data_IF_971884253519
#
_entry.id   IF_971884253519
#
_cell.length_a   1.000
_cell.length_b   1.000
_cell.length_c   1.000
_cell.angle_alpha   90.00
_cell.angle_beta   90.00
_cell.angle_gamma   90.00
#
_symmetry.space_group_name_H-M   'P 1'
#
loop_
_entity.id
_entity.type
_entity.pdbx_description
1 polymer ?
#
# COMPACT_ATOMS: atom_id res chain seq x y z
N UNK A 1 28.11 17.95 41.47
CA UNK A 1 27.41 18.35 40.45
C UNK A 1 26.49 17.34 39.44
N UNK A 2 25.62 16.99 39.89
CA UNK A 2 24.74 15.79 39.18
C UNK A 2 24.35 16.99 37.40
N UNK A 3 24.74 16.21 36.41
CA UNK A 3 23.38 17.12 35.56
C UNK A 3 22.31 15.97 34.80
N UNK A 4 21.09 15.61 34.98
CA UNK A 4 20.10 14.55 34.67
C UNK A 4 20.37 14.90 33.20
N UNK A 5 20.06 13.12 33.16
CA UNK A 5 19.45 12.70 32.00
C UNK A 5 18.15 13.07 31.90
N UNK A 6 17.69 13.51 30.19
CA UNK A 6 15.95 13.92 30.31
C UNK A 6 15.48 12.58 29.99
N UNK A 7 14.66 11.76 30.87
CA UNK A 7 13.87 10.77 30.77
C UNK A 7 12.65 10.81 30.07
N UNK A 8 12.79 10.41 28.53
CA UNK A 8 11.06 10.58 27.77
C UNK A 8 10.39 9.32 28.69
N UNK A 9 9.40 9.42 29.42
CA UNK A 9 8.86 8.57 29.73
C UNK A 9 7.87 7.91 28.54
N UNK A 10 8.60 6.08 28.05
CA UNK A 10 7.93 5.70 27.57
C UNK A 10 6.69 4.77 28.24
N UNK A 11 5.26 5.16 27.51
CA UNK A 11 3.97 4.23 27.73
C UNK A 11 4.44 2.73 27.84
N UNK A 12 4.26 1.81 28.92
CA UNK A 12 4.72 0.81 29.13
C UNK A 12 3.68 -0.12 27.27
N UNK A 13 4.66 -1.03 26.97
CA UNK A 13 3.68 -1.71 25.43
C UNK A 13 2.74 -2.85 26.22
N UNK A 14 1.68 -2.50 26.34
CA UNK A 14 0.55 -3.92 27.12
C UNK A 14 -0.66 -3.69 26.35
N UNK A 15 -1.18 -4.40 25.88
CA UNK A 15 -2.33 -5.05 24.97
C UNK A 15 -3.20 -3.94 25.73
N UNK A 16 -4.05 -3.12 24.56
CA UNK A 16 -4.85 -2.23 24.60
C UNK A 16 -6.23 -3.04 24.62
N UNK A 17 -6.68 -3.78 24.81
CA UNK A 17 -8.40 -4.16 24.52
C UNK A 17 -9.14 -2.79 24.50
N UNK A 18 -9.22 -2.45 22.88
CA UNK A 18 -10.67 -1.68 23.03
C UNK A 18 -12.29 -2.17 23.77
N UNK A 19 -12.73 -1.10 24.62
CA UNK A 19 -14.12 -1.09 24.76
C UNK A 19 -14.53 -2.07 23.67
N UNK A 20 -15.71 -2.71 23.67
CA UNK A 20 -16.67 -2.74 22.87
C UNK A 20 -17.76 -2.10 22.85
N UNK A 21 -17.87 -1.56 21.53
CA UNK A 21 -18.26 -0.54 20.51
C UNK A 21 -19.76 -0.49 20.62
N UNK A 22 -20.17 0.00 21.81
CA UNK A 22 -21.90 0.30 21.92
C UNK A 22 -22.14 0.78 20.76
N UNK A 23 -22.99 -0.09 19.83
CA UNK A 23 -23.76 0.83 18.61
C UNK A 23 -24.90 1.34 19.11
N UNK A 24 -25.23 2.39 18.96
CA UNK A 24 -26.36 3.29 19.33
C UNK A 24 -26.75 3.25 17.94
N UNK A 25 -27.85 2.16 17.92
CA UNK A 25 -29.07 2.72 16.76
C UNK A 25 -29.30 4.13 16.73
N UNK A 26 -29.13 4.31 15.59
CA UNK A 26 -29.63 5.80 14.85
C UNK A 26 -31.23 5.86 14.34
N UNK A 27 -31.74 6.39 15.78
CA UNK A 27 -33.21 5.97 15.11
C UNK A 27 -33.44 7.33 14.51
N UNK A 28 -34.26 6.95 13.32
CA UNK A 28 -34.86 7.87 11.88
C UNK A 28 -35.56 8.86 12.30
N UNK A 29 -35.30 9.87 12.60
CA UNK A 29 -36.12 10.82 12.94
C UNK A 29 -36.85 11.47 11.32
N UNK A 30 -37.84 11.05 11.19
CA UNK A 30 -38.86 12.24 10.00
C UNK A 30 -38.57 12.92 9.93
N UNK A 31 -39.37 13.31 8.50
CA UNK A 31 -38.73 14.87 8.19
C UNK A 31 -40.07 16.04 8.80
N UNK A 32 -39.63 17.31 9.65
CA UNK A 32 -40.09 17.69 9.57
C UNK A 32 -40.59 18.96 8.54
N UNK A 33 -41.47 19.49 8.11
CA UNK A 33 -41.79 20.40 7.53
C UNK A 33 -41.29 21.74 7.41
N UNK A 34 -40.99 22.95 6.70
CA UNK A 34 -40.63 24.37 6.81
C UNK A 34 -42.03 24.92 7.46
N UNK A 35 -41.82 25.94 8.47
CA UNK A 35 -42.72 26.61 9.41
C UNK A 35 -42.32 28.18 8.63
N UNK A 36 -43.52 28.26 7.89
CA UNK A 36 -43.48 30.07 7.55
C UNK A 36 -43.18 31.08 8.96
N UNK A 37 -42.74 32.41 8.45
CA UNK A 37 -42.23 33.18 9.55
C UNK A 37 -44.15 33.86 9.57
N UNK A 38 -44.25 34.22 10.37
CA UNK A 38 -45.53 35.03 10.87
C UNK A 38 -45.16 36.14 11.39
N UNK A 39 -45.80 37.36 12.01
CA UNK A 39 -44.88 38.84 12.03
C UNK A 39 -45.09 38.99 13.25
N UNK A 40 -43.99 40.17 13.62
CA UNK A 40 -43.49 40.68 15.15
C UNK A 40 -45.06 41.28 16.19
N UNK A 41 -45.02 40.61 17.05
CA UNK A 41 -45.83 40.92 18.35
C UNK A 41 -45.27 41.93 19.14
N UNK A 42 -45.43 43.17 18.91
CA UNK A 42 -44.53 44.14 19.92
C UNK A 42 -44.47 43.18 21.50
N UNK A 43 -43.86 42.75 22.23
CA UNK A 43 -43.56 42.52 23.57
C UNK A 43 -43.12 43.71 24.57
N UNK A 44 -44.03 43.99 25.38
CA UNK A 44 -43.59 45.83 26.63
C UNK A 44 -42.16 44.69 27.31
N UNK A 45 -41.28 45.69 27.33
CA UNK A 45 -40.68 45.64 28.05
C UNK A 45 -40.87 45.31 29.80
N UNK A 46 -39.88 43.93 29.90
CA UNK A 46 -40.05 43.01 31.06
C UNK A 46 -38.46 43.72 31.54
N UNK A 47 -38.63 43.94 32.40
CA UNK A 47 -37.29 44.74 33.25
C UNK A 47 -36.89 43.56 33.82
N UNK A 48 -36.75 42.08 33.48
CA UNK A 48 -36.67 40.98 34.37
C UNK A 48 -36.05 40.31 33.56
N UNK A 49 -35.28 40.46 32.35
CA UNK A 49 -34.57 39.53 31.52
C UNK A 49 -33.47 40.69 31.23
N UNK A 50 -32.32 40.09 30.72
CA UNK A 50 -30.77 40.20 30.57
C UNK A 50 -30.70 39.87 29.62
N UNK A 51 -31.08 40.50 27.74
CA UNK A 51 -30.86 39.84 26.83
C UNK A 51 -28.81 39.50 26.86
N UNK A 52 -28.79 38.55 25.65
CA UNK A 52 -27.23 38.76 25.53
C UNK A 52 -26.36 39.86 24.76
N UNK A 53 -27.31 40.56 23.86
CA UNK A 53 -26.31 42.05 23.46
C UNK A 53 -26.57 43.15 24.96
N UNK A 54 -27.46 43.48 25.56
CA UNK A 54 -27.43 44.09 26.89
C UNK A 54 -26.06 43.60 27.62
N UNK A 55 -25.88 42.19 27.73
CA UNK A 55 -24.73 42.13 28.83
C UNK A 55 -23.59 41.93 28.00
N UNK A 56 -23.50 41.69 26.55
CA UNK A 56 -22.35 42.07 25.90
C UNK A 56 -21.74 43.32 25.67
N UNK A 57 -22.69 44.50 25.97
CA UNK A 57 -22.19 45.88 25.59
C UNK A 57 -22.22 46.27 27.08
N UNK A 58 -22.66 46.05 27.86
CA UNK A 58 -22.28 46.26 29.70
C UNK A 58 -20.91 45.58 30.23
N UNK A 59 -20.38 44.12 29.70
CA UNK A 59 -19.28 43.92 29.89
C UNK A 59 -17.77 43.94 28.88
N UNK A 60 -18.28 44.64 28.24
CA UNK A 60 -16.98 45.31 26.97
C UNK A 60 -17.19 43.70 26.24
N UNK A 61 -17.97 43.12 25.85
CA UNK A 61 -17.84 42.14 24.78
C UNK A 61 -18.10 40.80 24.88
N UNK A 62 -18.32 40.75 26.64
CA UNK A 62 -18.31 39.52 27.04
C UNK A 62 -19.61 38.20 26.29
N UNK A 63 -19.62 37.28 25.55
CA UNK A 63 -20.41 36.65 25.60
C UNK A 63 -21.23 35.83 27.00
N UNK A 64 -23.13 35.94 26.79
CA UNK A 64 -23.73 35.25 27.64
C UNK A 64 -23.88 33.93 27.48
N UNK A 65 -23.03 33.38 28.37
CA UNK A 65 -23.43 31.66 28.45
C UNK A 65 -23.69 31.15 29.42
N UNK A 66 -24.83 30.69 29.41
CA UNK A 66 -25.73 30.55 30.68
C UNK A 66 -24.80 29.28 31.81
N UNK A 67 -24.63 28.36 30.96
CA UNK A 67 -24.56 27.35 31.24
C UNK A 67 -22.79 27.50 31.86
N UNK A 68 -21.81 28.35 31.26
CA UNK A 68 -20.56 28.60 32.22
C UNK A 68 -20.80 29.77 33.60
N UNK A 69 -21.87 30.39 33.45
CA UNK A 69 -22.60 31.50 34.73
C UNK A 69 -23.21 30.15 35.67
N UNK A 70 -23.59 29.10 35.17
CA UNK A 70 -23.63 27.83 36.42
C UNK A 70 -22.45 27.26 36.85
N UNK A 71 -21.43 26.98 36.00
CA UNK A 71 -20.58 26.65 36.83
C UNK A 71 -19.73 27.71 37.73
N UNK A 72 -19.68 29.02 37.41
CA UNK A 72 -19.54 30.03 38.56
C UNK A 72 -19.59 29.97 39.53
N UNK A 73 -21.41 30.08 39.46
CA UNK A 73 -22.78 30.44 40.65
C UNK A 73 -22.53 28.70 41.16
N UNK A 74 -22.47 27.73 40.45
CA UNK A 74 -22.90 26.21 41.38
C UNK A 74 -24.21 26.24 41.47
N UNK A 75 -24.88 26.96 40.58
CA UNK A 75 -26.41 26.44 40.46
C UNK A 75 -26.96 26.47 38.76
N UNK A 76 -27.60 25.24 39.05
CA UNK A 76 -28.11 24.85 37.99
C UNK A 76 -28.61 25.95 36.50
N UNK A 77 -28.65 25.64 35.01
CA UNK A 77 -28.85 26.76 34.47
C UNK A 77 -29.65 27.58 34.42
N UNK A 78 -31.14 27.07 34.84
CA UNK A 78 -32.37 27.21 35.12
C UNK A 78 -32.61 27.95 36.15
N UNK A 79 -31.75 27.95 37.11
CA UNK A 79 -31.99 29.21 38.20
C UNK A 79 -31.29 29.96 38.13
N UNK A 80 -30.57 30.64 36.91
CA UNK A 80 -29.90 31.88 36.96
C UNK A 80 -30.67 32.40 36.93
N UNK A 81 -31.17 33.32 37.36
CA UNK A 81 -32.35 35.01 37.05
C UNK A 81 -31.72 35.63 36.26
N UNK A 82 -31.98 36.76 35.57
CA UNK A 82 -31.80 38.28 35.51
C UNK A 82 -31.08 39.15 36.60
N UNK A 83 -31.20 38.92 37.66
CA UNK A 83 -30.95 39.86 39.07
C UNK A 83 -29.18 39.44 39.67
N UNK A 84 -29.18 37.68 39.00
CA UNK A 84 -28.01 37.31 39.28
C UNK A 84 -26.76 37.42 38.25
N UNK A 85 -27.38 37.96 37.45
CA UNK A 85 -26.44 37.87 35.68
C UNK A 85 -26.27 39.66 36.47
N UNK A 86 -26.96 40.67 36.77
CA UNK A 86 -26.50 42.15 36.92
C UNK A 86 -25.98 41.92 38.22
N UNK A 87 -25.78 41.05 38.84
CA UNK A 87 -25.06 41.26 39.92
C UNK A 87 -23.60 40.96 39.60
N UNK A 88 -23.75 39.62 38.92
CA UNK A 88 -22.10 39.54 38.43
C UNK A 88 -21.38 40.78 37.12
N UNK A 89 -22.00 41.63 36.39
CA UNK A 89 -21.77 43.00 36.06
C UNK A 89 -21.73 43.94 36.27
N UNK A 90 -22.11 44.03 38.01
CA UNK A 90 -22.00 44.93 38.52
C UNK A 90 -20.63 44.77 39.64
N UNK A 91 -20.17 44.07 39.63
CA UNK A 91 -18.71 43.07 40.28
C UNK A 91 -17.54 42.58 39.36
N UNK A 92 -16.93 43.73 39.50
CA UNK A 92 -15.65 43.52 38.40
C UNK A 92 -14.75 41.95 38.74
N UNK A 93 -14.70 42.18 39.68
CA UNK A 93 -13.80 40.43 40.19
C UNK A 93 -14.85 39.40 39.29
N UNK A 94 -16.21 39.21 39.59
CA UNK A 94 -16.55 38.41 39.30
C UNK A 94 -16.62 38.03 37.77
N UNK A 95 -16.46 39.58 37.08
CA UNK A 95 -16.47 39.63 35.28
C UNK A 95 -15.27 39.30 35.16
N UNK A 96 -14.07 39.26 35.91
CA UNK A 96 -12.13 38.75 35.54
C UNK A 96 -12.56 37.23 35.28
N UNK A 97 -13.64 37.08 36.44
CA UNK A 97 -13.38 35.25 36.33
C UNK A 97 -14.29 34.89 35.56
N UNK A 98 -15.19 35.10 35.13
CA UNK A 98 -16.22 35.11 33.91
C UNK A 98 -15.60 35.09 32.58
N UNK A 99 -14.72 36.24 32.65
CA UNK A 99 -13.64 36.58 31.02
C UNK A 99 -12.93 34.88 31.58
N UNK A 100 -12.21 34.86 32.61
CA UNK A 100 -10.97 33.95 32.19
C UNK A 100 -12.03 32.69 32.27
N UNK A 101 -12.91 32.16 32.48
CA UNK A 101 -13.26 31.11 32.47
C UNK A 101 -13.97 30.75 30.96
N UNK A 102 -14.60 32.31 30.15
CA UNK A 102 -14.73 31.98 28.80
C UNK A 102 -13.35 31.51 28.01
N UNK A 103 -12.66 32.48 28.23
CA UNK A 103 -11.23 32.12 27.36
C UNK A 103 -11.14 30.35 27.67
N UNK A 104 -10.65 30.35 29.03
CA UNK A 104 -10.40 28.44 29.09
C UNK A 104 -11.62 27.81 28.24
N UNK A 105 -12.97 28.06 28.40
CA UNK A 105 -13.51 26.96 27.73
C UNK A 105 -13.29 27.00 25.88
N UNK A 106 -13.13 28.43 25.63
CA UNK A 106 -12.38 28.41 24.28
C UNK A 106 -11.35 27.73 24.03
N UNK A 107 -10.32 28.30 24.96
CA UNK A 107 -8.90 27.46 24.64
C UNK A 107 -9.61 25.83 24.30
N UNK A 108 -9.86 25.36 25.44
CA UNK A 108 -10.40 24.01 25.83
C UNK A 108 -11.17 23.64 24.52
N UNK A 109 -12.20 23.71 24.05
CA UNK A 109 -12.79 23.84 22.58
C UNK A 109 -11.93 23.64 21.29
N UNK A 110 -11.10 24.65 21.00
CA UNK A 110 -9.69 24.63 20.42
C UNK A 110 -9.02 23.54 20.41
N UNK A 111 -8.36 23.17 21.66
CA UNK A 111 -7.77 21.71 21.64
C UNK A 111 -8.88 21.22 21.37
N UNK A 112 -10.00 20.38 21.32
CA UNK A 112 -10.93 18.90 21.16
C UNK A 112 -11.30 19.28 19.72
N UNK A 113 -11.49 20.57 19.00
CA UNK A 113 -11.50 20.37 17.32
C UNK A 113 -10.06 20.12 16.66
N UNK A 114 -8.91 20.73 17.49
CA UNK A 114 -7.40 20.10 16.85
C UNK A 114 -7.67 18.69 16.85
N UNK A 115 -8.04 17.98 17.99
CA UNK A 115 -8.06 16.68 18.36
C UNK A 115 -9.03 16.02 17.49
N UNK A 116 -9.91 16.56 17.52
CA UNK A 116 -11.10 15.51 16.43
C UNK A 116 -10.75 15.46 14.86
N UNK A 117 -10.01 16.67 14.54
CA UNK A 117 -9.72 16.31 13.26
C UNK A 117 -8.38 15.94 12.95
N UNK A 118 -7.44 15.94 14.22
CA UNK A 118 -6.67 14.81 13.97
C UNK A 118 -7.06 13.44 13.98
N UNK A 119 -7.89 13.40 14.74
CA UNK A 119 -8.58 11.94 15.24
C UNK A 119 -8.79 11.36 13.64
N UNK A 120 -9.81 12.44 13.14
CA UNK A 120 -10.19 12.12 11.72
C UNK A 120 -9.17 11.79 10.63
N UNK A 121 -8.39 12.78 10.51
CA UNK A 121 -7.06 12.36 9.42
C UNK A 121 -6.72 10.81 9.87
N UNK A 122 -6.12 10.39 10.97
CA UNK A 122 -5.52 9.28 11.03
C UNK A 122 -6.29 8.26 11.04
N UNK A 123 -8.14 8.16 10.92
CA UNK A 123 -8.69 7.20 10.62
C UNK A 123 -8.37 7.10 9.20
N UNK A 124 -8.61 8.38 8.38
CA UNK A 124 -8.72 8.66 7.48
C UNK A 124 -7.69 7.87 6.33
N UNK A 125 -6.36 8.20 7.10
CA UNK A 125 -4.98 7.54 6.47
C UNK A 125 -4.93 5.92 6.41
N UNK A 126 -5.64 5.67 8.09
CA UNK A 126 -5.56 4.09 8.58
C UNK A 126 -6.72 3.46 6.98
N UNK A 127 -7.70 3.85 6.77
CA UNK A 127 -9.01 3.81 5.79
C UNK A 127 -7.82 3.56 4.12
N UNK A 128 -7.89 4.30 3.71
CA UNK A 128 -6.88 4.24 2.82
C UNK A 128 -5.45 3.57 2.66
N UNK A 129 -5.21 3.28 3.62
CA UNK A 129 -3.94 1.99 3.71
C UNK A 129 -4.95 0.96 3.58
N UNK A 130 -5.74 0.37 4.31
CA UNK A 130 -6.68 -0.25 4.10
C UNK A 130 -7.22 -1.05 3.33
N UNK A 131 -7.93 -0.11 2.56
CA UNK A 131 -8.07 0.01 0.83
C UNK A 131 -7.13 -0.49 -0.26
N UNK A 132 -5.74 -0.03 -0.28
CA UNK A 132 -4.84 -0.33 -0.75
C UNK A 132 -4.60 -1.67 -0.36
N UNK A 133 -4.31 -2.19 0.58
CA UNK A 133 -4.01 -3.60 1.19
C UNK A 133 -5.33 -4.33 0.51
N UNK A 134 -6.32 -4.25 0.76
CA UNK A 134 -7.36 -4.74 0.07
C UNK A 134 -7.22 -5.14 -1.06
N UNK A 135 -7.20 -3.77 -2.00
CA UNK A 135 -7.21 -3.70 -3.53
C UNK A 135 -5.98 -4.46 -4.13
N UNK A 136 -4.93 -4.82 -2.76
CA UNK A 136 -3.56 -5.84 -3.59
C UNK A 136 -4.11 -7.36 -3.57
N UNK A 137 -4.61 -7.25 -2.07
CA UNK A 137 -4.51 -9.02 -1.83
C UNK A 137 -6.00 -9.35 -2.84
N UNK A 138 -6.88 -8.30 -2.96
CA UNK A 138 -7.97 -9.09 -4.87
C UNK A 138 -6.92 -9.07 -5.62
N UNK A 139 -5.73 -8.44 -5.99
CA UNK A 139 -5.23 -8.38 -7.43
C UNK A 139 -4.25 -10.07 -6.83
N UNK A 140 -4.12 -10.01 -5.94
CA UNK A 140 -2.91 -11.45 -5.46
C UNK A 140 -3.83 -12.93 -6.09
N UNK A 141 -5.61 -12.37 -5.02
CA UNK A 141 -5.96 -14.22 -5.03
C UNK A 141 -6.33 -13.96 -6.78
N UNK A 142 -6.91 -13.14 -7.21
CA UNK A 142 -6.41 -13.29 -8.80
C UNK A 142 -5.48 -14.03 -9.68
N UNK A 143 -4.27 -13.26 -9.70
CA UNK A 143 -2.88 -13.79 -10.11
C UNK A 143 -3.02 -15.34 -9.82
N UNK A 144 -3.20 -15.54 -8.31
CA UNK A 144 -3.51 -17.47 -7.44
C UNK A 144 -4.43 -17.83 -8.40
N UNK A 145 -5.62 -17.26 -8.50
CA UNK A 145 -6.64 -18.11 -9.28
C UNK A 145 -6.11 -18.62 -10.48
N UNK A 146 -5.30 -17.24 -11.26
CA UNK A 146 -5.02 -17.23 -13.18
C UNK A 146 -3.93 -18.83 -12.97
N UNK A 147 -2.93 -18.49 -12.25
CA UNK A 147 -1.51 -19.90 -12.26
C UNK A 147 -2.25 -20.93 -11.77
N UNK A 148 -3.07 -21.39 -10.82
CA UNK A 148 -3.61 -22.35 -10.06
C UNK A 148 -4.69 -23.34 -11.86
N UNK A 149 -5.27 -22.32 -12.37
CA UNK A 149 -6.25 -23.39 -13.32
C UNK A 149 -5.26 -23.13 -14.50
N UNK A 150 -3.96 -22.75 -14.65
CA UNK A 150 -3.28 -23.47 -16.09
C UNK A 150 -2.52 -24.71 -15.45
N UNK A 151 -3.21 -25.02 -17.04
CA UNK A 151 -2.51 -26.75 -17.22
C UNK A 151 -1.21 -26.14 -18.41
N UNK A 152 0.10 -26.67 -18.16
CA UNK A 152 0.90 -26.47 -19.33
C UNK A 152 0.40 -27.51 -20.51
N UNK A 153 0.69 -26.58 -21.75
CA UNK A 153 -0.08 -27.69 -23.10
C UNK A 153 -1.46 -27.12 -23.17
N UNK A 154 -2.25 -26.80 -22.60
CA UNK A 154 -3.75 -25.84 -22.65
C UNK A 154 -3.60 -25.23 -22.21
N UNK A 155 -3.71 -23.94 -22.96
CA UNK A 155 -4.37 -22.35 -22.68
C UNK A 155 -3.69 -21.65 -23.25
N UNK A 156 -4.20 -20.33 -22.96
CA UNK A 156 -3.83 -18.97 -23.45
C UNK A 156 -2.41 -18.39 -22.48
N UNK A 157 -1.16 -18.98 -23.69
CA UNK A 157 0.32 -18.64 -22.96
C UNK A 157 0.07 -16.98 -22.94
N UNK A 158 -1.22 -16.13 -23.01
CA UNK A 158 -0.74 -14.93 -22.52
C UNK A 158 -1.36 -14.23 -21.10
N UNK A 159 -2.03 -15.23 -20.96
CA UNK A 159 -2.72 -15.22 -19.21
C UNK A 159 -1.45 -16.07 -18.65
N UNK A 160 -0.77 -16.25 -19.03
CA UNK A 160 -0.12 -17.14 -17.88
C UNK A 160 1.35 -15.96 -18.05
N UNK A 161 1.80 -15.57 -19.07
CA UNK A 161 2.75 -14.72 -18.89
C UNK A 161 1.86 -13.24 -17.83
N UNK A 162 0.95 -12.79 -18.14
CA UNK A 162 0.24 -11.85 -17.46
C UNK A 162 0.35 -11.65 -15.95
N UNK A 163 0.03 -12.84 -15.83
CA UNK A 163 -0.32 -13.75 -14.10
C UNK A 163 1.34 -14.00 -13.58
N UNK A 164 2.25 -14.50 -14.35
CA UNK A 164 3.73 -14.36 -13.84
C UNK A 164 4.84 -13.25 -14.22
N UNK A 165 4.47 -12.31 -14.84
CA UNK A 165 5.32 -11.46 -15.64
C UNK A 165 5.16 -10.52 -14.30
N UNK A 166 4.04 -10.48 -13.07
CA UNK A 166 4.08 -10.18 -11.75
C UNK A 166 4.69 -8.80 -12.15
N UNK A 167 3.53 -7.49 -12.54
CA UNK A 167 3.74 -6.16 -12.92
C UNK A 167 4.38 -5.33 -11.99
N UNK A 168 5.82 -4.85 -11.85
CA UNK A 168 6.78 -4.57 -11.61
C UNK A 168 6.77 -4.36 -9.74
N UNK A 169 6.21 -5.52 -9.29
CA UNK A 169 6.63 -5.73 -7.78
C UNK A 169 7.87 -5.27 -7.30
N UNK A 170 8.83 -4.73 -7.96
CA UNK A 170 10.02 -4.60 -7.25
C UNK A 170 9.49 -3.28 -6.46
N UNK A 171 9.95 -3.19 -5.08
CA UNK A 171 9.61 -2.41 -4.40
C UNK A 171 10.29 -0.74 -5.11
N UNK A 172 9.65 0.35 -5.33
CA UNK A 172 10.29 1.49 -5.78
C UNK A 172 10.93 1.70 -5.14
N UNK A 173 11.44 1.36 -3.93
CA UNK A 173 12.15 2.00 -2.92
C UNK A 173 13.53 0.82 -2.45
N UNK A 174 13.58 -0.53 -3.11
CA UNK A 174 14.84 -1.26 -3.49
C UNK A 174 15.58 -0.85 -4.45
N UNK A 175 16.82 -0.95 -3.61
CA UNK A 175 18.24 -0.40 -3.69
C UNK A 175 18.94 -0.88 -4.64
N UNK A 176 19.12 -1.04 -5.43
CA UNK A 176 20.56 -1.57 -6.42
C UNK A 176 20.74 -3.04 -5.88
N UNK A 177 21.70 -3.01 -4.34
CA UNK A 177 21.60 -3.95 -3.79
C UNK A 177 20.99 -4.77 -3.91
N UNK A 178 19.74 -4.29 -3.04
CA UNK A 178 18.94 -5.62 -2.46
C UNK A 178 18.06 -6.00 -3.78
N UNK A 179 18.25 -5.68 -4.91
CA UNK A 179 17.33 -5.98 -5.79
C UNK A 179 18.55 -6.95 -6.22
N UNK A 180 20.02 -6.79 -6.89
CA UNK A 180 20.61 -7.80 -7.23
C UNK A 180 20.64 -9.02 -5.90
N UNK A 181 20.47 -8.87 -4.84
CA UNK A 181 20.09 -10.10 -3.98
C UNK A 181 18.93 -10.63 -4.20
N UNK A 182 17.81 -9.92 -4.36
CA UNK A 182 16.76 -10.86 -4.69
C UNK A 182 16.58 -11.65 -6.11
N UNK A 183 17.24 -11.17 -7.31
CA UNK A 183 17.71 -11.84 -8.65
C UNK A 183 18.74 -12.88 -8.28
N UNK A 184 19.84 -12.60 -7.51
CA UNK A 184 20.29 -13.77 -7.16
C UNK A 184 20.20 -14.68 -6.40
N UNK A 185 18.99 -14.90 -5.37
CA UNK A 185 18.64 -15.90 -4.63
C UNK A 185 17.30 -16.31 -5.52
N UNK A 186 16.82 -15.48 -6.62
CA UNK A 186 15.53 -16.36 -7.43
C UNK A 186 16.12 -17.55 -8.41
N UNK A 187 17.48 -16.62 -8.96
CA UNK A 187 18.49 -17.38 -9.94
C UNK A 187 18.67 -18.57 -9.66
N UNK A 188 19.22 -18.72 -8.46
CA UNK A 188 19.58 -19.98 -7.60
C UNK A 188 18.77 -20.96 -7.50
N UNK A 189 17.62 -20.42 -7.01
CA UNK A 189 16.14 -21.26 -7.10
C UNK A 189 15.75 -21.81 -7.87
N UNK A 190 15.86 -21.08 -9.40
CA UNK A 190 15.19 -21.97 -10.39
C UNK A 190 16.70 -22.30 -11.10
N UNK A 191 17.64 -22.74 -10.92
CA UNK A 191 18.82 -23.39 -11.14
C UNK A 191 18.95 -24.65 -10.46
N UNK A 192 18.20 -24.55 -8.83
CA UNK A 192 17.89 -25.50 -8.36
C UNK A 192 16.81 -26.76 -8.91
N UNK A 193 16.09 -25.87 -8.78
CA UNK A 193 15.15 -26.60 -9.54
C UNK A 193 14.64 -27.24 -11.29
N UNK A 194 15.71 -26.63 -12.16
CA UNK A 194 16.22 -26.69 -12.97
C UNK A 194 17.07 -27.97 -13.29
N UNK A 195 17.82 -28.34 -11.86
CA UNK A 195 18.93 -29.24 -12.46
C UNK A 195 17.90 -30.54 -11.71
N UNK A 196 16.90 -30.30 -10.76
CA UNK A 196 16.11 -31.49 -10.30
C UNK A 196 15.26 -32.01 -11.29
N UNK A 197 14.76 -31.30 -12.42
CA UNK A 197 13.79 -31.65 -13.32
C UNK A 197 14.85 -32.34 -14.21
N UNK A 198 16.04 -32.12 -14.73
CA UNK A 198 16.99 -32.78 -15.41
C UNK A 198 17.20 -34.22 -15.13
N UNK A 199 17.85 -34.01 -13.57
CA UNK A 199 18.07 -35.72 -12.96
C UNK A 199 16.46 -36.08 -13.13
N UNK A 200 15.90 -35.99 -12.94
CA UNK A 200 14.03 -36.80 -13.20
C UNK A 200 14.57 -37.65 -14.57
N UNK A 201 14.50 -36.30 -15.67
CA UNK A 201 14.51 -36.67 -17.19
C UNK A 201 15.73 -37.21 -17.53
N UNK A 202 16.73 -37.08 -16.97
CA UNK A 202 17.99 -38.08 -17.42
C UNK A 202 17.44 -39.98 -16.60
N UNK A 203 16.56 -39.98 -15.76
CA UNK A 203 16.06 -41.20 -15.45
C UNK A 203 15.39 -41.30 -15.98
N UNK A 204 14.23 -40.53 -16.68
CA UNK A 204 13.47 -40.74 -17.87
C UNK A 204 13.81 -41.33 -19.30
N UNK A 205 15.13 -40.67 -19.58
CA UNK A 205 16.03 -40.59 -20.45
C UNK A 205 16.45 -42.61 -20.76
N UNK A 206 17.31 -42.70 -19.97
CA UNK A 206 17.74 -44.19 -19.44
C UNK A 206 16.49 -45.06 -19.86
N UNK A 207 15.47 -45.03 -19.00
CA UNK A 207 14.65 -45.92 -19.44
C UNK A 207 14.33 -46.09 -21.11
N UNK A 208 13.68 -44.86 -21.60
CA UNK A 208 13.47 -44.74 -22.83
C UNK A 208 15.03 -45.28 -23.73
N UNK A 209 15.68 -45.25 -23.61
CA UNK A 209 17.14 -45.95 -24.55
C UNK A 209 17.00 -47.49 -23.76
N UNK A 210 16.98 -47.91 -22.80
CA UNK A 210 16.33 -49.72 -22.56
C UNK A 210 15.36 -50.12 -23.06
N UNK A 211 13.99 -49.16 -23.08
CA UNK A 211 13.02 -49.63 -24.49
C UNK A 211 13.39 -49.78 -25.46
N UNK A 212 14.67 -48.83 -25.90
CA UNK A 212 15.15 -48.69 -27.45
C UNK A 212 16.05 -49.78 -28.08
N UNK A 213 16.41 -50.82 -26.90
CA UNK A 213 17.58 -51.87 -26.89
C UNK A 213 18.72 -51.48 -27.26
N UNK A 214 18.94 -50.30 -26.43
CA UNK A 214 20.54 -49.50 -26.20
C UNK A 214 21.33 -50.67 -25.91
N UNK A 215 22.80 -50.45 -26.25
CA UNK A 215 23.36 -51.81 -25.38
C UNK A 215 23.65 -51.39 -24.54
N UNK A 216 24.13 -50.00 -23.38
CA UNK A 216 24.41 -49.92 -22.48
C UNK A 216 23.62 -49.92 -21.29
N UNK A 217 22.19 -50.14 -21.43
CA UNK A 217 20.92 -50.03 -20.98
C UNK A 217 19.98 -51.62 -21.15
N UNK A 218 20.52 -52.58 -21.48
CA UNK A 218 20.13 -53.63 -21.88
C UNK A 218 19.99 -54.34 -20.12
N UNK A 219 20.77 -54.16 -19.67
CA UNK A 219 20.46 -54.86 -18.14
C UNK A 219 19.34 -54.27 -17.64
N UNK A 220 19.50 -52.96 -17.69
CA UNK A 220 18.25 -51.94 -17.07
C UNK A 220 16.83 -52.50 -17.59
N UNK A 221 16.70 -53.17 -19.11
CA UNK A 221 15.64 -53.32 -19.60
C UNK A 221 14.90 -54.68 -18.82
N UNK A 222 16.43 -55.29 -18.62
CA UNK A 222 16.21 -57.11 -18.22
C UNK A 222 15.86 -56.56 -16.52
N UNK A 223 16.50 -56.57 -16.21
CA UNK A 223 15.88 -55.73 -14.39
C UNK A 223 14.36 -55.07 -13.58
N UNK A 224 13.96 -54.03 -15.04
CA UNK A 224 12.91 -53.71 -14.69
C UNK A 224 11.76 -54.54 -15.64
N UNK A 225 11.95 -55.67 -16.21
CA UNK A 225 11.02 -56.64 -16.26
C UNK A 225 10.36 -56.16 -18.29
N UNK A 226 11.02 -55.14 -18.54
CA UNK A 226 9.92 -54.37 -19.59
C UNK A 226 9.21 -55.59 -20.62
N UNK A 227 7.91 -55.25 -20.65
CA UNK A 227 7.34 -55.66 -22.18
C UNK A 227 6.98 -55.53 -23.35
N UNK A 228 7.27 -55.83 -24.32
CA UNK A 228 7.34 -55.24 -25.75
C UNK A 228 6.13 -54.28 -25.89
N UNK A 229 4.80 -53.91 -25.54
CA UNK A 229 4.10 -52.95 -25.50
C UNK A 229 4.75 -51.84 -25.00
N UNK A 230 4.79 -51.85 -23.45
CA UNK A 230 5.61 -50.93 -22.29
C UNK A 230 6.45 -50.41 -23.31
N UNK A 231 7.80 -51.19 -24.09
CA UNK A 231 8.99 -50.52 -24.71
C UNK A 231 8.51 -49.81 -26.17
N UNK A 232 7.49 -50.22 -26.66
CA UNK A 232 6.61 -49.63 -27.96
C UNK A 232 6.08 -48.18 -27.13
N UNK A 233 5.86 -48.50 -25.99
CA UNK A 233 4.95 -46.86 -25.54
C UNK A 233 6.24 -45.68 -25.31
N UNK A 234 7.55 -46.42 -24.83
CA UNK A 234 8.54 -45.66 -24.05
C UNK A 234 9.28 -45.23 -25.65
N UNK A 235 8.80 -45.96 -26.23
CA UNK A 235 10.42 -45.50 -27.63
C UNK A 235 9.13 -44.57 -28.43
N UNK A 236 8.32 -43.89 -27.90
CA UNK A 236 7.10 -42.87 -28.94
C UNK A 236 7.50 -41.48 -27.82
N UNK A 237 7.76 -41.49 -26.88
CA UNK A 237 7.96 -40.37 -26.26
C UNK A 237 9.55 -40.36 -25.87
N UNK A 238 10.79 -41.24 -26.50
CA UNK A 238 11.80 -40.90 -26.48
C UNK A 238 12.23 -39.82 -27.12
N UNK A 239 12.11 -39.50 -27.95
CA UNK A 239 12.20 -38.01 -28.42
C UNK A 239 11.17 -37.01 -27.84
N UNK A 240 10.48 -36.74 -26.71
CA UNK A 240 10.05 -35.93 -26.49
C UNK A 240 10.86 -35.70 -25.02
N UNK A 241 11.25 -36.84 -24.46
CA UNK A 241 12.20 -36.68 -23.41
C UNK A 241 13.18 -36.30 -23.27
N UNK A 242 14.03 -36.37 -24.80
CA UNK A 242 15.24 -36.04 -25.67
C UNK A 242 15.07 -34.84 -25.64
N UNK A 243 14.47 -33.75 -26.30
CA UNK A 243 14.34 -32.29 -26.18
C UNK A 243 13.88 -31.26 -25.30
N UNK A 244 13.07 -31.91 -24.28
CA UNK A 244 12.96 -31.80 -23.04
C UNK A 244 14.47 -31.51 -22.25
N UNK A 245 15.10 -32.94 -21.98
CA UNK A 245 16.83 -32.57 -21.52
C UNK A 245 17.28 -31.27 -22.61
N UNK A 246 17.42 -31.42 -23.53
CA UNK A 246 18.15 -30.42 -24.41
C UNK A 246 17.49 -28.77 -23.68
N UNK A 247 16.55 -28.68 -23.86
CA UNK A 247 15.91 -27.23 -23.63
C UNK A 247 16.28 -26.48 -21.94
N UNK A 248 15.74 -27.89 -20.85
CA UNK A 248 16.83 -27.94 -19.82
C UNK A 248 18.37 -27.55 -19.53
N UNK A 249 18.96 -28.24 -20.54
CA UNK A 249 20.66 -27.62 -20.72
C UNK A 249 20.59 -26.09 -21.06
N UNK A 250 19.41 -25.59 -21.90
CA UNK A 250 19.98 -24.10 -22.66
C UNK A 250 19.59 -23.73 -21.57
N UNK A 251 18.17 -23.51 -20.49
CA UNK A 251 18.17 -22.72 -19.14
C UNK A 251 18.83 -22.96 -18.30
N UNK A 252 19.68 -24.15 -18.16
CA UNK A 252 20.84 -23.82 -16.61
C UNK A 252 22.39 -23.31 -17.53
N UNK A 253 22.65 -22.91 -18.72
CA UNK A 253 23.45 -22.56 -19.40
C UNK A 253 23.32 -21.14 -19.47
N UNK A 254 21.59 -20.72 -19.26
CA UNK A 254 21.22 -19.20 -19.43
C UNK A 254 21.20 -18.62 -17.95
N UNK A 255 21.01 -19.65 -16.79
CA UNK A 255 20.97 -19.44 -15.42
C UNK A 255 22.40 -19.22 -14.91
N UNK A 256 23.52 -19.94 -15.58
CA UNK A 256 25.00 -19.88 -15.26
C UNK A 256 25.27 -18.47 -15.35
N UNK A 257 25.12 -18.36 -16.88
CA UNK A 257 25.76 -16.88 -17.41
C UNK A 257 25.20 -15.60 -16.35
N UNK A 258 24.07 -15.98 -16.18
CA UNK A 258 23.31 -14.96 -15.65
C UNK A 258 23.59 -14.84 -13.76
N UNK A 259 24.10 -16.16 -13.55
CA UNK A 259 24.81 -15.43 -12.51
C UNK A 259 26.45 -15.49 -12.08
N UNK A 260 27.27 -15.37 -13.49
CA UNK A 260 28.21 -15.08 -13.67
C UNK A 260 28.51 -13.62 -13.97
N UNK A 261 27.41 -13.05 -14.91
CA UNK A 261 27.38 -11.90 -15.59
C UNK A 261 26.31 -11.25 -14.63
N UNK A 262 26.60 -10.43 -13.36
CA UNK A 262 25.98 -9.48 -12.65
C UNK A 262 25.32 -8.48 -13.64
N UNK A 263 25.99 -7.92 -14.25
CA UNK A 263 25.56 -6.59 -15.46
C UNK A 263 24.67 -7.30 -16.48
N UNK A 264 24.20 -8.30 -15.94
CA UNK A 264 22.77 -8.94 -17.41
C UNK A 264 21.54 -8.66 -15.84
N UNK A 265 21.94 -8.67 -15.27
CA UNK A 265 20.65 -8.54 -13.91
C UNK A 265 19.74 -7.11 -14.35
N UNK A 266 20.55 -6.20 -14.77
CA UNK A 266 20.00 -5.09 -14.66
C UNK A 266 21.13 -4.32 -16.01
N UNK A 267 20.48 -3.98 -17.20
CA UNK A 267 21.82 -3.03 -18.03
C UNK A 267 21.93 -1.84 -17.28
N UNK A 268 22.67 -1.49 -17.48
CA UNK A 268 23.09 0.07 -17.11
C UNK A 268 21.92 1.20 -16.52
N UNK A 269 20.79 1.23 -17.02
CA UNK A 269 19.21 1.36 -16.58
C UNK A 269 19.02 1.54 -15.09
N UNK A 270 19.77 0.76 -14.00
CA UNK A 270 19.85 1.25 -12.77
C UNK A 270 20.35 1.88 -12.33
N UNK A 271 21.52 2.62 -13.26
CA UNK A 271 22.37 3.77 -12.72
C UNK A 271 21.50 5.16 -13.03
N UNK A 272 20.85 4.77 -14.16
CA UNK A 272 19.50 5.89 -14.91
C UNK A 272 17.98 6.37 -13.84
N UNK A 273 17.72 5.03 -13.37
CA UNK A 273 17.30 4.98 -12.71
C UNK A 273 17.61 5.68 -11.19
N UNK A 274 18.16 5.50 -10.37
CA UNK A 274 18.99 6.00 -9.67
C UNK A 274 19.01 7.71 -10.07
N UNK A 275 19.69 8.17 -10.89
CA UNK A 275 20.18 9.62 -10.99
C UNK A 275 18.50 9.84 -11.28
N UNK A 276 17.62 9.23 -11.63
CA UNK A 276 16.36 10.41 -11.44
C UNK A 276 15.67 10.31 -10.86
N UNK A 277 15.49 9.05 -9.53
CA UNK A 277 15.09 8.89 -8.43
C UNK A 277 15.77 10.00 -7.25
N UNK A 278 17.38 10.38 -7.39
CA UNK A 278 17.66 10.95 -6.22
C UNK A 278 17.26 11.97 -5.96
N UNK A 279 16.67 13.13 -6.88
CA UNK A 279 15.99 14.47 -6.38
C UNK A 279 14.36 14.16 -5.82
N UNK A 280 13.97 13.17 -5.85
CA UNK A 280 12.41 12.75 -5.49
C UNK A 280 12.37 12.20 -4.20
N UNK A 281 11.65 13.16 -3.59
CA UNK A 281 11.70 12.45 -1.58
C UNK A 281 10.64 11.09 -1.98
N UNK A 282 10.85 10.36 -1.00
CA UNK A 282 9.99 9.31 -0.83
C UNK A 282 8.39 9.46 -1.22
N UNK A 283 7.16 10.69 -0.71
CA UNK A 283 6.76 11.19 -1.37
C UNK A 283 5.78 11.42 -2.77
N UNK A 284 6.85 11.97 -3.08
CA UNK A 284 6.85 12.35 -4.54
C UNK A 284 7.14 11.52 -5.35
N UNK A 285 8.37 10.17 -5.03
CA UNK A 285 7.98 9.17 -5.75
C UNK A 285 7.03 8.09 -5.31
N UNK A 286 6.57 8.31 -4.84
CA UNK A 286 4.90 7.45 -4.44
C UNK A 286 4.15 8.37 -5.72
N UNK A 287 3.73 9.48 -5.20
CA UNK A 287 2.79 10.02 -6.13
C UNK A 287 3.34 9.86 -8.04
N UNK A 288 4.59 9.76 -8.11
CA UNK A 288 4.60 9.62 -9.70
C UNK A 288 4.70 7.95 -9.92
N UNK A 289 4.82 6.81 -9.06
CA UNK A 289 4.53 5.67 -9.44
C UNK A 289 2.47 5.11 -9.34
N UNK A 290 1.95 5.83 -9.04
CA UNK A 290 0.81 5.70 -8.89
C UNK A 290 0.16 7.12 -10.25
N UNK A 291 0.71 7.90 -9.96
CA UNK A 291 0.47 8.32 -12.05
C UNK A 291 0.72 7.73 -12.60
N UNK A 292 1.66 7.13 -13.29
CA UNK A 292 2.94 6.00 -14.47
C UNK A 292 1.56 4.75 -14.23
N UNK A 293 1.07 4.41 -12.90
CA UNK A 293 0.59 3.31 -13.21
C UNK A 293 -1.16 3.13 -13.64
N UNK A 294 -1.36 4.39 -12.99
CA UNK A 294 -2.86 5.01 -13.97
C UNK A 294 -2.48 5.19 -15.58
N UNK A 295 -1.51 5.98 -15.76
CA UNK A 295 -1.54 6.45 -16.78
C UNK A 295 -1.12 5.30 -17.92
N UNK A 296 -0.68 4.33 -17.80
CA UNK A 296 0.16 3.05 -18.17
C UNK A 296 -0.25 3.11 -19.59
N UNK A 297 -1.10 3.21 -20.53
CA UNK A 297 -1.32 2.84 -21.57
C UNK A 297 -1.37 3.78 -22.80
N UNK A 298 -1.35 5.04 -21.99
CA UNK A 298 -1.14 6.50 -22.72
C UNK A 298 0.23 5.98 -22.46
N UNK A 299 1.06 5.83 -22.05
CA UNK A 299 2.68 6.23 -21.86
C UNK A 299 3.03 4.96 -22.88
N UNK A 300 2.31 3.60 -22.73
CA UNK A 300 3.25 2.89 -23.52
C UNK A 300 2.45 3.43 -25.06
N UNK A 301 1.55 3.66 -25.86
CA UNK A 301 1.37 4.30 -27.20
C UNK A 301 2.20 5.66 -27.19
N UNK A 302 2.89 6.51 -26.80
CA UNK A 302 4.32 6.91 -26.58
C UNK A 302 5.10 6.76 -27.75
N UNK A 303 5.54 7.07 -29.52
CA UNK A 303 6.20 6.62 -29.88
C UNK A 303 7.67 7.65 -29.75
N UNK A 304 8.70 6.52 -28.89
CA UNK A 304 10.28 7.42 -28.97
C UNK A 304 10.33 7.41 -30.50
N UNK A 305 10.84 8.74 -30.57
CA UNK A 305 11.37 9.08 -32.20
C UNK A 305 12.10 8.02 -33.06
N UNK A 306 11.75 7.82 -34.38
CA UNK A 306 12.53 6.85 -35.21
C UNK A 306 13.29 7.31 -35.34
N UNK A 307 14.78 6.95 -35.70
CA UNK A 307 16.11 7.17 -35.67
C UNK A 307 16.11 7.81 -37.32
N UNK A 308 17.02 8.52 -37.57
CA UNK A 308 16.56 9.29 -38.58
C UNK A 308 16.72 8.69 -39.97
N UNK A 309 16.14 8.24 -41.05
CA UNK A 309 16.05 7.69 -41.87
C UNK A 309 17.30 7.67 -43.02
N UNK A 310 18.30 7.79 -42.20
CA UNK A 310 19.54 8.11 -43.15
C UNK A 310 20.60 6.73 -43.17
N UNK A 311 20.76 6.03 -43.87
CA UNK A 311 21.88 4.64 -43.72
C UNK A 311 23.17 4.40 -43.23
N UNK A 312 23.84 6.62 -43.43
CA UNK A 312 24.70 6.47 -42.74
C UNK A 312 24.95 6.61 -41.28
N UNK A 313 24.09 7.03 -40.50
CA UNK A 313 24.18 7.38 -39.17
C UNK A 313 24.10 5.95 -38.22
N UNK A 314 23.49 4.80 -39.34
CA UNK A 314 23.81 3.56 -38.38
C UNK A 314 25.32 2.84 -38.12
N UNK A 315 26.25 3.33 -39.47
CA UNK A 315 27.12 2.75 -39.53
C UNK A 315 27.98 3.15 -38.46
N UNK A 316 27.92 4.33 -37.36
CA UNK A 316 28.32 5.10 -36.53
C UNK A 316 28.09 4.86 -34.96
N UNK A 317 27.25 3.55 -35.00
CA UNK A 317 27.21 2.97 -34.01
C UNK A 317 28.06 1.73 -33.55
N UNK A 318 28.87 1.96 -33.80
CA UNK A 318 30.00 0.64 -33.09
C UNK A 318 29.89 0.38 -31.91
N UNK A 319 29.10 -0.85 -31.72
CA UNK A 319 29.19 -1.69 -30.30
C UNK A 319 30.58 -1.90 -29.72
N UNK A 320 31.43 -1.05 -29.76
CA UNK A 320 32.94 -1.90 -29.07
C UNK A 320 32.69 -2.14 -27.63
N UNK A 321 32.62 -3.91 -27.74
CA UNK A 321 32.70 -4.65 -26.50
C UNK A 321 34.10 -4.20 -26.11
N UNK A 322 34.17 -4.08 -24.68
CA UNK A 322 35.38 -3.98 -23.90
C UNK A 322 36.34 -5.19 -24.00
N UNK A 323 36.98 -5.23 -25.00
CA UNK A 323 38.06 -6.32 -25.14
C UNK A 323 39.19 -6.83 -23.81
N UNK A 324 38.79 -6.37 -22.49
CA UNK A 324 39.42 -6.67 -21.32
C UNK A 324 38.17 -7.09 -20.13
N UNK A 325 37.64 -8.04 -20.39
CA UNK A 325 37.29 -8.80 -18.96
C UNK A 325 38.15 -10.20 -18.59
#
# INVERSE_FOLDING_TARGET
MERGQGGKRHAPKGQWKTPPQMLYMKEKANASKPVVPEPASSAFGDENTVTPQQFAEGTQGLTLDTTLLAKMTGKDASQIGAEQIRNIMQHPELLSIYQKLQEEEERRQRRLERNRASARLRREKKKGLVETYEMEVSELETILKKVKSHKFGCGNDKLLLEALSGEQKQSVNMTRDTKHQQTSLLLKQHSQNASAIRQANDESWMVALAATNDAEFLQLKHTLGLTEAQCARLARVKNSVHNESTRLAIVEKCFAALHVHEWLHFPNSEGLVDLFRAPLNAQQLQKFVQWTRVNKQAIQQLQFVQPPADPKAESSLVFDFPREL
#
